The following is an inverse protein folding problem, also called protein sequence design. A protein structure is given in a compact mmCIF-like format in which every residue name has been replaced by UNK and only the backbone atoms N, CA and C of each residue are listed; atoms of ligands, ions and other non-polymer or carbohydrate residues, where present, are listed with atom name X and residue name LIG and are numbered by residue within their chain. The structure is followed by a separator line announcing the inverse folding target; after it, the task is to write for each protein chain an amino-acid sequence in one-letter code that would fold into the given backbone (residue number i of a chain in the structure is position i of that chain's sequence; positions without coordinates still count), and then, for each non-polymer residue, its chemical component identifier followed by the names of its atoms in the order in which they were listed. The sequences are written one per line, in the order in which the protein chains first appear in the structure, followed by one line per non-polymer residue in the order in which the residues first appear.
data_IF_418219115456
#
_entry.id   IF_418219115456
#
_cell.length_a   1.000
_cell.length_b   1.000
_cell.length_c   1.000
_cell.angle_alpha   90.00
_cell.angle_beta   90.00
_cell.angle_gamma   90.00
#
_symmetry.space_group_name_H-M   'P 1'
#
loop_
_entity.id
_entity.type
_entity.pdbx_description
1 polymer ?
#
# COMPACT_ATOMS: atom_id res chain seq x y z
N UNK A 1 17.66 29.84 27.17
CA UNK A 1 17.25 28.70 27.25
C UNK A 1 16.83 27.56 26.08
N UNK A 2 17.56 27.14 25.27
CA UNK A 2 17.35 26.02 23.75
C UNK A 2 16.21 25.23 24.31
N UNK A 3 14.81 24.63 24.63
CA UNK A 3 13.85 23.71 24.88
C UNK A 3 14.53 22.66 22.83
N UNK A 4 15.07 21.57 23.35
CA UNK A 4 15.28 20.63 22.64
C UNK A 4 14.15 19.74 21.80
N UNK A 5 13.39 20.39 20.80
CA UNK A 5 12.49 19.57 19.92
C UNK A 5 12.71 17.86 20.42
N UNK A 6 11.76 17.17 20.57
CA UNK A 6 12.15 15.54 20.53
C UNK A 6 12.36 14.89 19.61
N UNK A 7 13.39 13.96 19.35
CA UNK A 7 13.98 13.33 18.54
C UNK A 7 12.99 12.27 18.28
N UNK A 8 12.19 12.41 16.94
CA UNK A 8 11.53 10.90 16.81
C UNK A 8 12.61 9.70 16.81
N UNK A 9 12.33 9.12 17.62
CA UNK A 9 13.27 7.77 17.63
C UNK A 9 12.97 6.57 16.03
N UNK A 10 13.06 7.14 15.21
CA UNK A 10 12.73 5.54 14.11
C UNK A 10 13.50 4.68 14.91
N UNK A 11 12.42 3.43 14.63
CA UNK A 11 12.93 2.37 14.63
C UNK A 11 13.39 1.60 14.31
N UNK A 12 14.78 1.16 14.87
CA UNK A 12 15.98 0.51 14.24
C UNK A 12 15.89 -0.73 13.68
N UNK A 13 14.94 -1.22 12.66
CA UNK A 13 14.38 -1.94 12.12
C UNK A 13 15.50 -2.98 11.53
N UNK A 14 15.96 -3.73 11.53
CA UNK A 14 16.86 -4.81 11.28
C UNK A 14 16.06 -6.00 9.80
N UNK A 15 17.25 -5.78 8.88
CA UNK A 15 16.67 -7.04 8.03
C UNK A 15 16.25 -8.38 8.51
N UNK A 16 15.42 -9.38 8.17
CA UNK A 16 15.23 -10.85 8.80
C UNK A 16 16.72 -11.51 8.49
N UNK A 17 17.48 -11.46 7.50
CA UNK A 17 18.68 -11.76 6.91
C UNK A 17 19.72 -11.22 8.27
N UNK A 18 19.46 -10.88 8.78
CA UNK A 18 20.93 -10.25 9.75
C UNK A 18 20.16 -10.92 10.92
N UNK A 19 19.28 -11.36 11.70
CA UNK A 19 19.50 -12.15 12.46
C UNK A 19 20.12 -13.44 12.71
N UNK A 20 20.91 -13.78 13.51
CA UNK A 20 21.26 -15.04 14.30
C UNK A 20 20.56 -16.31 14.52
N UNK A 21 21.23 -17.74 14.44
CA UNK A 21 20.41 -18.27 14.82
C UNK A 21 20.27 -18.73 16.09
N UNK A 22 18.63 -19.10 16.87
CA UNK A 22 17.85 -19.07 18.02
C UNK A 22 17.58 -16.97 17.98
N UNK A 23 17.63 -16.34 17.77
CA UNK A 23 17.30 -14.94 17.69
C UNK A 23 15.81 -14.86 17.27
N UNK A 24 15.16 -14.08 17.87
CA UNK A 24 13.75 -13.93 17.05
C UNK A 24 13.65 -12.40 16.95
N UNK A 25 12.49 -12.11 15.78
CA UNK A 25 12.02 -10.92 15.95
C UNK A 25 10.37 -10.89 15.23
N UNK A 26 9.93 -9.65 15.52
CA UNK A 26 8.43 -9.40 14.91
C UNK A 26 8.57 -8.32 14.27
N UNK A 27 7.76 -8.90 12.63
CA UNK A 27 7.42 -8.62 11.32
C UNK A 27 6.62 -7.09 11.78
N UNK A 28 7.57 -6.15 11.39
CA UNK A 28 7.10 -5.29 10.67
C UNK A 28 6.67 -4.44 9.64
N UNK A 29 7.89 -5.11 8.46
CA UNK A 29 7.21 -4.77 7.35
C UNK A 29 7.86 -5.93 6.05
N UNK A 30 6.89 -6.20 5.06
CA UNK A 30 7.34 -7.25 3.90
C UNK A 30 7.48 -6.16 2.70
N UNK A 31 8.86 -6.13 2.46
CA UNK A 31 8.91 -5.54 1.14
C UNK A 31 9.30 -6.41 -0.06
N UNK A 32 8.85 -5.72 -1.33
CA UNK A 32 8.86 -7.07 -2.45
C UNK A 32 7.29 -6.82 -2.89
N UNK A 33 7.49 -7.52 -3.98
CA UNK A 33 6.18 -6.99 -5.07
C UNK A 33 5.76 -8.49 -5.74
N UNK A 34 3.99 -8.51 -6.50
CA UNK A 34 4.16 -9.59 -7.18
C UNK A 34 4.08 -10.95 -6.30
N UNK A 35 4.30 -12.36 -7.15
CA UNK A 35 4.40 -13.33 -6.42
C UNK A 35 5.47 -13.09 -5.74
N UNK A 36 6.24 -12.97 -5.46
CA UNK A 36 7.62 -12.82 -4.12
C UNK A 36 6.38 -12.61 -3.04
N UNK A 37 5.70 -11.37 -2.85
CA UNK A 37 4.79 -10.97 -1.91
C UNK A 37 4.00 -12.08 -1.37
N UNK A 38 2.95 -12.27 -2.38
CA UNK A 38 2.29 -13.25 -1.98
C UNK A 38 2.28 -14.70 -1.36
N UNK A 39 3.66 -15.45 -2.06
CA UNK A 39 3.87 -16.25 -1.35
C UNK A 39 4.41 -16.41 -0.44
N UNK A 40 4.99 -14.80 0.22
CA UNK A 40 5.53 -14.98 1.74
C UNK A 40 4.65 -14.77 2.81
N UNK A 41 3.24 -13.84 2.14
CA UNK A 41 2.27 -13.98 2.99
C UNK A 41 1.50 -14.70 3.30
N UNK A 42 1.60 -15.53 2.34
CA UNK A 42 1.08 -17.34 2.08
C UNK A 42 1.58 -18.25 3.33
N UNK A 43 2.72 -17.47 3.31
CA UNK A 43 3.87 -18.90 4.37
C UNK A 43 3.71 -17.99 5.87
N UNK A 44 3.18 -16.85 6.00
CA UNK A 44 2.78 -16.44 7.32
C UNK A 44 3.89 -15.46 7.52
N UNK A 45 4.35 -15.15 7.10
CA UNK A 45 5.62 -13.66 7.16
C UNK A 45 4.41 -12.57 7.09
N UNK A 46 3.90 -11.99 8.02
CA UNK A 46 2.72 -10.72 7.87
C UNK A 46 3.22 -10.34 9.03
N UNK A 47 3.12 -8.60 9.03
CA UNK A 47 2.85 -7.88 10.22
C UNK A 47 2.73 -8.26 10.93
N UNK A 48 3.35 -8.15 12.40
CA UNK A 48 3.11 -8.48 13.95
C UNK A 48 2.91 -9.74 14.06
N UNK A 49 3.75 -10.73 13.10
CA UNK A 49 4.22 -11.98 13.77
C UNK A 49 5.52 -12.31 14.10
N UNK A 50 5.64 -13.04 15.08
CA UNK A 50 6.94 -13.72 15.36
C UNK A 50 7.65 -14.71 14.34
N UNK A 51 8.82 -14.22 14.59
CA UNK A 51 9.80 -15.14 13.59
C UNK A 51 11.21 -15.10 14.24
N UNK A 52 11.20 -16.70 13.98
CA UNK A 52 12.43 -17.16 15.04
C UNK A 52 13.56 -17.82 13.72
N UNK A 53 14.93 -17.52 14.08
CA UNK A 53 16.13 -18.40 13.32
C UNK A 53 16.10 -19.63 13.61
N UNK A 54 15.84 -20.96 13.18
CA UNK A 54 15.99 -21.91 13.60
C UNK A 54 17.84 -22.67 13.59
N UNK A 55 18.14 -22.88 11.79
CA UNK A 55 19.30 -22.97 11.73
C UNK A 55 19.37 -22.31 10.11
N UNK A 56 20.87 -21.66 10.48
CA UNK A 56 21.33 -21.42 9.14
C UNK A 56 21.91 -22.89 8.74
N UNK A 57 21.95 -22.55 7.26
CA UNK A 57 22.69 -23.75 7.03
C UNK A 57 24.05 -23.34 6.72
N UNK A 58 24.94 -24.79 6.27
CA UNK A 58 26.51 -24.37 6.95
C UNK A 58 27.03 -23.33 6.00
N UNK A 59 26.59 -22.98 4.32
CA UNK A 59 26.90 -22.06 3.36
C UNK A 59 26.08 -20.05 3.78
N UNK A 60 25.05 -20.57 4.91
CA UNK A 60 24.41 -19.31 5.45
C UNK A 60 23.28 -19.54 4.49
N UNK A 61 23.00 -20.23 3.38
CA UNK A 61 21.56 -19.98 2.40
C UNK A 61 21.28 -21.52 2.18
N UNK A 62 19.84 -21.65 2.23
CA UNK A 62 18.71 -21.10 2.90
C UNK A 62 19.01 -21.01 4.11
N UNK A 63 18.08 -20.00 5.15
CA UNK A 63 18.22 -20.00 6.63
C UNK A 63 16.78 -20.62 6.83
N UNK A 64 16.51 -21.46 7.65
CA UNK A 64 15.58 -21.53 8.31
C UNK A 64 14.82 -20.71 9.18
N UNK A 65 13.87 -20.68 9.08
CA UNK A 65 13.04 -19.44 10.02
C UNK A 65 11.66 -20.15 10.61
N UNK A 66 11.11 -20.41 11.87
CA UNK A 66 10.27 -21.02 12.61
C UNK A 66 9.09 -19.45 12.59
N UNK A 67 7.97 -19.87 11.99
CA UNK A 67 7.08 -18.96 11.94
C UNK A 67 5.56 -20.15 12.07
N UNK A 68 4.58 -18.95 12.94
CA UNK A 68 3.30 -19.87 13.20
C UNK A 68 3.30 -21.45 13.85
N UNK A 69 4.58 -22.04 14.41
CA UNK A 69 4.36 -23.03 14.43
C UNK A 69 5.17 -23.93 13.61
N UNK A 70 5.35 -23.69 12.68
CA UNK A 70 6.26 -24.65 11.30
C UNK A 70 7.32 -23.98 10.50
N UNK A 71 8.24 -24.59 10.48
CA UNK A 71 9.56 -24.40 9.80
C UNK A 71 9.60 -23.90 8.36
N UNK A 72 10.07 -22.98 7.91
CA UNK A 72 10.17 -22.26 6.81
C UNK A 72 11.38 -21.91 5.85
N UNK A 73 11.81 -22.26 5.15
CA UNK A 73 13.33 -21.98 4.31
C UNK A 73 13.48 -20.65 3.30
N UNK A 74 13.79 -19.95 3.83
CA UNK A 74 14.09 -18.81 2.97
C UNK A 74 15.44 -18.40 2.52
N UNK A 75 15.55 -17.92 0.90
CA UNK A 75 16.61 -17.74 0.47
C UNK A 75 17.62 -16.74 1.25
N UNK A 76 18.45 -15.75 1.54
CA UNK A 76 18.85 -14.92 2.18
C UNK A 76 18.33 -13.25 0.87
N UNK A 77 18.66 -13.48 -0.11
CA UNK A 77 17.97 -12.59 -0.56
C UNK A 77 16.49 -12.10 -0.36
N UNK A 78 15.74 -12.93 -0.13
CA UNK A 78 14.31 -13.39 0.15
C UNK A 78 13.90 -12.80 1.42
N UNK A 79 14.99 -12.99 2.93
CA UNK A 79 15.13 -12.48 3.92
C UNK A 79 15.45 -11.08 3.69
N UNK A 80 16.25 -10.52 3.42
CA UNK A 80 16.33 -9.09 3.03
C UNK A 80 15.37 -8.20 2.40
N UNK A 81 14.24 -8.83 2.25
CA UNK A 81 13.35 -7.99 1.95
C UNK A 81 12.19 -8.42 3.22
N UNK A 82 12.54 -8.30 3.80
CA UNK A 82 11.56 -8.41 5.71
C UNK A 82 12.34 -7.93 6.67
N UNK A 83 11.51 -6.88 7.01
CA UNK A 83 11.95 -6.07 7.83
C UNK A 83 11.41 -6.64 9.69
N UNK A 84 12.20 -6.47 10.62
CA UNK A 84 11.76 -7.24 11.96
C UNK A 84 12.97 -5.97 12.66
N UNK A 85 11.63 -6.30 14.39
CA UNK A 85 12.32 -5.67 15.26
C UNK A 85 12.16 -6.27 16.82
N UNK A 86 12.96 -5.89 17.52
CA UNK A 86 13.20 -7.12 18.97
C UNK A 86 12.15 -7.66 19.74
N UNK A 87 11.48 -8.30 20.11
CA UNK A 87 9.93 -8.15 21.11
C UNK A 87 9.99 -7.02 21.80
N UNK A 88 10.77 -6.28 22.36
CA UNK A 88 11.01 -5.22 23.66
C UNK A 88 10.36 -4.11 22.54
N UNK A 89 10.89 -3.97 21.06
CA UNK A 89 10.66 -2.87 20.53
C UNK A 89 9.16 -2.75 19.55
N UNK A 90 8.67 -3.98 19.45
CA UNK A 90 7.38 -4.22 19.40
C UNK A 90 6.47 -4.35 20.41
N UNK A 91 7.24 -4.89 21.68
CA UNK A 91 5.78 -4.45 22.40
C UNK A 91 5.70 -3.15 22.74
N UNK A 92 7.30 -2.10 22.99
CA UNK A 92 6.88 -0.62 22.93
C UNK A 92 6.19 0.19 21.70
N UNK A 93 6.09 -0.68 20.78
CA UNK A 93 5.52 -0.14 19.60
C UNK A 93 3.95 -0.28 19.64
N UNK A 94 3.61 -1.64 19.87
CA UNK A 94 2.15 -2.05 20.71
C UNK A 94 1.44 -1.18 21.47
N UNK A 95 2.46 -1.16 22.21
CA UNK A 95 1.96 -0.20 23.24
C UNK A 95 1.87 1.34 23.13
N UNK A 96 2.39 1.97 22.02
CA UNK A 96 2.15 3.43 21.28
C UNK A 96 1.17 3.04 20.74
N UNK A 97 0.82 1.77 19.68
CA UNK A 97 0.07 1.93 18.57
C UNK A 97 -1.88 0.90 19.32
N UNK A 98 -1.47 0.74 20.61
CA UNK A 98 -2.43 -0.03 20.77
C UNK A 98 -3.93 1.43 21.56
N UNK A 99 -2.88 2.07 21.55
CA UNK A 99 -4.66 3.58 21.19
C UNK A 99 -5.03 3.79 19.87
N UNK A 100 -4.55 2.71 18.42
CA UNK A 100 -4.75 2.74 17.07
C UNK A 100 -4.92 1.73 16.53
N UNK A 101 -5.40 0.66 17.32
CA UNK A 101 -5.75 -0.58 16.85
C UNK A 101 -6.95 -0.72 16.47
N UNK A 102 -8.07 0.55 15.91
CA UNK A 102 -8.71 0.56 15.26
C UNK A 102 -7.71 0.44 13.62
N UNK A 103 -8.59 0.47 12.33
CA UNK A 103 -7.95 0.87 10.95
C UNK A 103 -8.30 2.29 11.38
N UNK A 104 -7.03 2.86 11.46
CA UNK A 104 -6.41 4.12 11.61
C UNK A 104 -6.66 4.51 10.07
N UNK A 105 -7.44 4.72 9.16
CA UNK A 105 -7.43 5.69 8.15
C UNK A 105 -6.00 6.89 8.66
N UNK A 106 -5.13 7.08 8.65
CA UNK A 106 -4.27 7.66 8.87
C UNK A 106 -5.40 9.22 7.96
N UNK A 107 -5.62 10.02 8.79
CA UNK A 107 -5.95 11.57 7.99
C UNK A 107 -5.47 11.20 6.60
N UNK A 108 -6.18 11.86 5.64
CA UNK A 108 -5.30 12.31 4.31
C UNK A 108 -4.61 13.16 4.41
N UNK A 109 -4.41 13.68 5.28
CA UNK A 109 -2.94 14.88 5.57
C UNK A 109 -1.89 13.87 6.02
N UNK A 110 -2.13 13.07 6.86
CA UNK A 110 -1.26 12.26 6.97
C UNK A 110 0.11 11.43 6.24
N UNK A 111 -1.16 10.83 5.42
CA UNK A 111 -0.63 9.74 3.80
C UNK A 111 0.21 11.19 3.21
N UNK A 112 -0.53 12.65 3.00
CA UNK A 112 -0.16 13.13 2.16
C UNK A 112 1.57 14.10 2.41
N UNK A 113 1.32 14.20 4.08
CA UNK A 113 2.56 14.41 4.28
C UNK A 113 3.77 13.50 4.29
N UNK A 114 3.53 12.47 4.30
CA UNK A 114 4.21 11.08 4.63
C UNK A 114 4.90 11.57 3.21
N UNK A 115 3.95 11.22 1.92
CA UNK A 115 3.97 10.95 0.54
C UNK A 115 5.43 12.38 0.38
N UNK A 116 5.14 13.58 0.83
CA UNK A 116 5.80 14.87 0.50
C UNK A 116 6.80 14.85 1.40
N UNK A 117 7.27 14.17 1.93
CA UNK A 117 8.58 14.22 3.04
C UNK A 117 10.11 13.55 2.24
N UNK A 118 9.54 12.96 1.51
CA UNK A 118 10.67 12.11 0.88
C UNK A 118 11.10 12.82 -1.10
N UNK A 119 9.89 13.65 -1.73
CA UNK A 119 10.23 13.94 -2.84
C UNK A 119 9.96 15.62 -3.32
N UNK A 120 10.33 16.22 -1.88
CA UNK A 120 10.04 17.89 -2.07
C UNK A 120 8.51 18.70 -2.11
N UNK A 121 8.04 18.08 -2.25
CA UNK A 121 6.02 18.42 -2.24
C UNK A 121 5.70 17.61 -3.68
N UNK A 122 6.41 17.38 -3.91
CA UNK A 122 6.06 16.22 -5.64
C UNK A 122 5.53 15.07 -5.03
N UNK A 123 4.39 15.29 -5.57
CA UNK A 123 3.48 13.67 -5.26
C UNK A 123 2.50 12.82 -6.52
N UNK A 124 2.88 11.97 -6.78
CA UNK A 124 2.17 11.30 -7.82
C UNK A 124 0.76 10.32 -7.54
N UNK A 125 -0.11 10.33 -8.01
CA UNK A 125 -1.48 9.53 -7.37
C UNK A 125 -2.58 9.58 -8.91
N UNK A 126 -2.64 8.36 -8.35
CA UNK A 126 -3.52 7.07 -9.32
C UNK A 126 -4.45 7.21 -9.27
N UNK A 127 -5.68 7.57 -10.16
CA UNK A 127 -7.12 7.33 -10.29
C UNK A 127 -7.39 5.67 -10.13
N UNK A 128 -7.93 5.27 -9.31
CA UNK A 128 -8.24 3.31 -10.14
C UNK A 128 -10.02 3.09 -9.51
N UNK A 129 -10.36 1.71 -9.77
CA UNK A 129 -11.66 1.56 -9.65
C UNK A 129 -12.58 1.13 -10.92
N UNK A 130 -13.55 0.79 -9.84
CA UNK A 130 -14.37 0.04 -10.95
C UNK A 130 -14.72 0.56 -12.40
N UNK A 131 -15.30 0.38 -13.89
CA UNK A 131 -15.68 0.68 -14.70
C UNK A 131 -17.03 1.71 -14.22
N UNK A 132 -17.28 2.93 -14.57
CA UNK A 132 -18.64 3.59 -13.97
C UNK A 132 -18.75 3.93 -13.12
N UNK A 133 -17.42 3.88 -12.10
CA UNK A 133 -17.90 4.23 -10.65
C UNK A 133 -17.69 5.94 -10.77
N UNK A 134 -17.32 6.49 -11.47
CA UNK A 134 -17.23 8.21 -11.44
C UNK A 134 -15.67 8.62 -11.55
N UNK A 135 -14.73 7.23 -11.58
CA UNK A 135 -13.34 7.60 -11.59
C UNK A 135 -12.86 8.51 -12.59
N UNK A 136 -13.00 8.92 -14.13
CA UNK A 136 -13.03 9.66 -14.60
C UNK A 136 -13.69 11.41 -14.60
N UNK A 137 -14.62 11.79 -13.94
CA UNK A 137 -15.09 12.49 -13.18
C UNK A 137 -14.83 12.89 -12.59
N UNK A 138 -14.44 12.44 -11.26
CA UNK A 138 -13.92 12.84 -10.00
C UNK A 138 -12.16 13.42 -10.38
N UNK A 139 -11.44 12.44 -11.45
CA UNK A 139 -10.05 12.91 -11.88
C UNK A 139 -10.41 14.10 -12.49
N UNK A 140 -11.06 14.55 -13.90
CA UNK A 140 -11.29 15.64 -14.01
C UNK A 140 -11.76 16.95 -13.63
N UNK A 141 -12.60 17.02 -12.13
CA UNK A 141 -12.88 17.62 -11.18
C UNK A 141 -11.60 18.03 -10.68
N UNK A 142 -10.93 16.93 -10.34
CA UNK A 142 -9.26 17.31 -9.50
C UNK A 142 -8.19 18.12 -10.33
N UNK A 143 -8.26 18.03 -12.13
CA UNK A 143 -7.02 18.43 -12.47
C UNK A 143 -7.98 20.02 -13.15
N UNK A 144 -9.55 20.15 -13.22
CA UNK A 144 -9.31 21.53 -13.60
C UNK A 144 -9.32 20.80 -14.95
N UNK A 145 -8.95 22.44 -15.92
CA UNK A 145 -9.30 23.02 -17.23
C UNK A 145 -7.45 22.51 -17.92
N UNK A 146 -6.54 21.96 -16.96
CA UNK A 146 -5.39 21.30 -17.19
C UNK A 146 -5.21 19.38 -17.70
N UNK A 147 -6.11 19.19 -18.10
CA UNK A 147 -5.85 17.66 -18.89
C UNK A 147 -5.19 17.64 -19.77
N UNK A 148 -4.43 16.40 -19.81
CA UNK A 148 -3.53 16.09 -21.34
C UNK A 148 -3.74 14.51 -21.83
N UNK A 149 -4.37 14.70 -22.77
CA UNK A 149 -4.36 12.72 -22.74
C UNK A 149 -2.94 12.39 -23.28
N UNK A 150 -2.20 11.32 -22.95
CA UNK A 150 -0.84 10.54 -22.69
C UNK A 150 -0.70 9.27 -23.05
N UNK A 151 -1.06 8.93 -24.19
CA UNK A 151 -0.81 7.51 -24.95
C UNK A 151 0.50 7.18 -24.56
N UNK A 152 0.42 6.43 -22.96
CA UNK A 152 1.78 5.63 -23.03
C UNK A 152 2.12 4.28 -23.94
N UNK A 153 3.23 4.65 -24.34
CA UNK A 153 3.72 3.85 -25.91
C UNK A 153 4.26 2.30 -25.44
N UNK A 154 2.83 1.10 -26.32
CA UNK A 154 3.11 0.31 -26.03
C UNK A 154 2.25 -0.85 -25.46
N UNK A 155 0.83 -0.09 -25.74
CA UNK A 155 -0.83 -0.72 -24.75
C UNK A 155 -1.35 0.58 -25.50
N UNK A 156 -2.28 0.12 -26.25
CA UNK A 156 -3.88 0.41 -26.83
C UNK A 156 -4.81 1.04 -25.78
N UNK A 157 -4.45 1.12 -24.34
CA UNK A 157 -4.93 1.60 -23.27
C UNK A 157 -4.46 2.90 -22.81
N UNK A 158 -5.24 4.09 -23.08
CA UNK A 158 -5.20 5.70 -22.27
C UNK A 158 -5.12 5.84 -21.02
N UNK A 159 -3.88 5.95 -20.43
CA UNK A 159 -3.84 6.40 -19.49
C UNK A 159 -4.16 7.78 -19.66
N UNK A 160 -5.06 8.88 -18.75
CA UNK A 160 -5.15 10.39 -18.69
C UNK A 160 -3.78 11.22 -17.90
N UNK A 161 -3.45 11.96 -18.04
CA UNK A 161 -2.25 12.56 -17.05
C UNK A 161 -3.09 14.23 -17.02
N UNK A 162 -3.03 14.50 -15.42
CA UNK A 162 -3.61 15.70 -15.36
C UNK A 162 -2.65 16.47 -13.79
N UNK A 163 -2.82 17.87 -13.49
CA UNK A 163 -1.91 18.51 -12.90
C UNK A 163 -2.70 18.99 -11.52
N UNK A 164 -2.46 18.83 -10.88
CA UNK A 164 -3.24 19.87 -9.57
C UNK A 164 -2.10 20.56 -8.61
N UNK A 165 -2.45 21.98 -8.29
CA UNK A 165 -1.73 22.47 -7.78
C UNK A 165 -2.19 22.64 -6.10
N UNK A 166 -1.96 22.12 -4.94
CA UNK A 166 -2.98 22.76 -3.48
C UNK A 166 -1.88 22.44 -2.73
N UNK A 167 -2.17 24.19 -1.88
CA UNK A 167 -1.12 24.68 -1.18
C UNK A 167 0.33 24.67 -1.85
N UNK A 168 1.36 23.90 -0.93
CA UNK A 168 2.85 23.99 -1.64
C UNK A 168 3.11 22.44 -1.75
N UNK A 169 1.75 22.28 -2.45
CA UNK A 169 1.73 20.71 -3.13
C UNK A 169 1.94 20.82 -4.88
N UNK A 170 2.80 20.00 -5.10
CA UNK A 170 2.41 19.69 -6.78
C UNK A 170 2.05 18.15 -6.83
N UNK A 171 0.67 17.61 -7.72
CA UNK A 171 0.20 16.62 -7.94
C UNK A 171 0.45 16.29 -9.23
N UNK A 172 0.67 15.39 -9.58
CA UNK A 172 0.43 14.31 -10.94
C UNK A 172 -0.34 13.53 -10.91
N UNK A 173 -1.53 13.66 -11.42
CA UNK A 173 -2.84 12.77 -11.32
C UNK A 173 -2.73 11.69 -12.54
N UNK A 174 -3.12 10.62 -12.51
CA UNK A 174 -3.07 10.00 -13.57
C UNK A 174 -4.49 8.93 -13.67
N UNK A 175 -5.52 9.02 -14.78
CA UNK A 175 -6.54 8.17 -14.28
C UNK A 175 -6.20 7.37 -15.19
N UNK A 176 -6.14 5.87 -14.55
CA UNK A 176 -6.32 4.79 -15.39
C UNK A 176 -7.58 3.84 -15.79
N UNK A 177 -7.24 3.18 -16.39
CA UNK A 177 -8.24 2.44 -17.01
C UNK A 177 -9.60 1.65 -15.87
N UNK A 178 -10.40 1.58 -16.07
CA UNK A 178 -11.59 0.79 -15.14
C UNK A 178 -11.38 -0.21 -15.31
N UNK A 179 -11.24 -1.10 -14.45
CA UNK A 179 -10.87 -2.39 -14.09
C UNK A 179 -11.78 -2.73 -12.56
N UNK A 180 -11.84 -4.03 -12.68
CA UNK A 180 -12.64 -5.47 -11.41
C UNK A 180 -12.06 -5.66 -10.34
N UNK A 181 -10.42 -6.07 -11.26
CA UNK A 181 -9.36 -6.71 -10.38
C UNK A 181 -7.86 -6.51 -11.06
N UNK A 182 -7.30 -7.07 -10.29
CA UNK A 182 -5.70 -7.15 -10.45
C UNK A 182 -5.26 -8.47 -11.38
N UNK A 183 -6.39 -9.27 -11.33
CA UNK A 183 -5.85 -10.57 -12.19
C UNK A 183 -4.95 -11.03 -13.14
N UNK A 184 -4.89 -9.94 -13.86
CA UNK A 184 -3.94 -9.70 -15.49
C UNK A 184 -4.76 -10.50 -16.59
N UNK A 185 -6.18 -10.97 -16.63
CA UNK A 185 -6.99 -11.83 -17.85
C UNK A 185 -7.04 -10.97 -18.62
N UNK A 186 -7.43 -9.29 -18.56
CA UNK A 186 -8.03 -8.84 -19.08
C UNK A 186 -6.53 -7.41 -19.76
N UNK A 187 -6.63 -6.84 -20.77
CA UNK A 187 -5.63 -5.95 -20.83
C UNK A 187 -5.66 -4.84 -19.70
N UNK A 188 -6.56 -3.84 -19.78
CA UNK A 188 -7.00 -3.04 -19.04
C UNK A 188 -6.19 -3.25 -17.47
N UNK A 189 -6.35 -4.77 -16.99
CA UNK A 189 -6.14 -5.56 -15.53
C UNK A 189 -4.69 -5.32 -15.40
N UNK A 190 -4.29 -5.89 -16.27
CA UNK A 190 -2.63 -6.12 -16.91
C UNK A 190 -1.98 -4.68 -17.09
N UNK A 191 -2.38 -3.86 -17.63
CA UNK A 191 -1.77 -2.56 -17.49
C UNK A 191 -1.95 -1.45 -15.78
N UNK A 192 -2.92 -1.67 -15.34
CA UNK A 192 -3.35 -1.25 -14.26
C UNK A 192 -2.47 -1.60 -12.85
N UNK A 193 -2.18 -3.04 -13.09
CA UNK A 193 -1.37 -3.90 -12.56
C UNK A 193 0.55 -3.37 -12.66
N UNK A 194 0.28 -3.54 -14.01
CA UNK A 194 1.68 -2.87 -14.25
C UNK A 194 2.22 -2.00 -13.81
N UNK A 195 1.45 -0.37 -14.18
CA UNK A 195 1.37 0.64 -13.63
C UNK A 195 1.46 0.72 -12.37
N UNK A 196 1.14 0.14 -11.43
CA UNK A 196 1.16 0.57 -10.06
C UNK A 196 2.84 -0.49 -9.55
N UNK A 197 3.09 -0.93 -10.07
CA UNK A 197 4.03 -1.78 -10.13
C UNK A 197 5.87 -1.29 -10.53
N UNK A 198 5.52 -0.56 -11.62
CA UNK A 198 6.40 0.49 -12.24
C UNK A 198 6.85 1.13 -11.96
N UNK A 199 5.56 2.46 -11.91
CA UNK A 199 5.86 3.72 -11.44
C UNK A 199 5.89 3.94 -10.56
N UNK A 200 5.47 3.45 -9.48
CA UNK A 200 5.48 3.20 -7.65
C UNK A 200 4.91 4.72 -7.50
N UNK A 201 3.36 4.86 -7.75
CA UNK A 201 2.74 5.92 -7.55
C UNK A 201 2.93 6.30 -6.13
N UNK A 202 2.94 7.34 -5.28
CA UNK A 202 2.78 7.85 -4.20
C UNK A 202 1.64 7.32 -3.48
N UNK A 203 0.62 7.78 -4.09
CA UNK A 203 -0.78 7.87 -3.32
C UNK A 203 -1.83 6.69 -4.67
N UNK A 204 -2.58 6.27 -4.37
CA UNK A 204 -3.68 5.49 -5.15
C UNK A 204 -5.16 5.58 -4.77
N UNK A 205 -5.52 6.51 -5.11
CA UNK A 205 -7.57 7.12 -5.20
C UNK A 205 -7.66 5.98 -5.57
N UNK A 206 -8.66 4.99 -4.76
CA UNK A 206 -9.12 4.03 -5.32
C UNK A 206 -10.74 4.62 -5.58
N UNK A 207 -11.51 5.12 -6.32
CA UNK A 207 -13.01 5.34 -6.42
C UNK A 207 -14.05 4.28 -6.70
N UNK A 208 -15.10 4.46 -5.23
CA UNK A 208 -15.81 3.09 -5.74
C UNK A 208 -17.62 3.90 -5.22
N UNK A 209 -18.15 2.91 -6.16
CA UNK A 209 -19.34 3.02 -5.99
C UNK A 209 -20.01 2.64 -4.84
N UNK A 210 -20.42 3.58 -4.25
CA UNK A 210 -21.13 3.31 -2.70
C UNK A 210 -22.16 2.70 -2.82
N UNK A 211 -23.41 2.85 -4.20
CA UNK A 211 -24.56 2.07 -4.24
C UNK A 211 -24.10 0.47 -4.39
N UNK A 212 -22.85 0.08 -4.77
CA UNK A 212 -22.30 -1.06 -5.43
C UNK A 212 -21.33 -1.73 -4.72
N UNK A 213 -21.06 -1.32 -3.38
CA UNK A 213 -19.87 -1.71 -2.42
C UNK A 213 -18.98 -3.01 -2.51
N UNK A 214 -19.78 -3.76 -2.31
CA UNK A 214 -19.78 -5.51 -2.79
C UNK A 214 -18.92 -5.41 -3.65
N UNK A 215 -19.03 -5.17 -4.55
CA UNK A 215 -18.44 -5.54 -6.07
C UNK A 215 -17.15 -4.63 -6.45
N UNK A 216 -17.16 -3.10 -5.42
CA UNK A 216 -15.69 -2.69 -5.73
C UNK A 216 -14.58 -2.76 -4.76
N UNK A 217 -15.51 -3.52 -3.52
CA UNK A 217 -14.26 -4.41 -2.46
C UNK A 217 -13.41 -4.70 -3.20
N UNK A 218 -13.30 -5.96 -3.55
CA UNK A 218 -12.82 -7.23 -4.48
C UNK A 218 -11.58 -6.21 -5.05
N UNK A 219 -11.78 -5.08 -5.81
CA UNK A 219 -10.44 -4.57 -6.66
C UNK A 219 -9.45 -3.49 -4.87
N UNK A 220 -10.70 -3.50 -3.95
CA UNK A 220 -10.23 -2.72 -2.76
C UNK A 220 -9.28 -3.80 -2.36
N UNK A 221 -9.40 -5.03 -1.90
CA UNK A 221 -8.41 -5.84 -1.16
C UNK A 221 -7.30 -6.16 -1.93
N UNK A 222 -7.33 -6.45 -3.43
CA UNK A 222 -6.20 -6.66 -4.02
C UNK A 222 -5.08 -4.87 -4.44
N UNK A 223 -5.78 -4.08 -4.23
CA UNK A 223 -5.13 -2.92 -4.29
C UNK A 223 -4.38 -2.71 -3.25
N UNK A 224 -5.13 -3.22 -1.55
CA UNK A 224 -4.36 -3.14 0.02
C UNK A 224 -3.36 -4.42 -0.39
N UNK A 225 -3.34 -5.32 -0.79
CA UNK A 225 -2.15 -6.18 -1.19
C UNK A 225 -0.77 -5.42 -1.79
N UNK A 226 -0.66 -4.72 -2.79
CA UNK A 226 -0.05 -3.73 -3.34
C UNK A 226 0.86 -2.52 -2.69
N UNK A 227 0.63 -2.75 -1.00
CA UNK A 227 1.37 -1.69 -0.10
C UNK A 227 1.82 -0.40 -0.37
N UNK A 228 0.59 0.10 -1.47
CA UNK A 228 0.61 1.44 -1.60
C UNK A 228 -0.38 2.27 -1.01
N UNK A 229 0.24 3.35 -0.32
CA UNK A 229 -0.82 4.27 0.28
C UNK A 229 -2.04 4.29 -0.33
N UNK A 230 -3.10 4.15 -0.16
CA UNK A 230 -4.02 4.17 -0.40
C UNK A 230 -5.39 5.46 0.58
N UNK A 231 -6.07 6.19 -0.72
CA UNK A 231 -7.40 6.56 -0.57
C UNK A 231 -8.46 6.37 -0.80
N UNK A 232 -9.33 6.25 -0.17
CA UNK A 232 -11.00 5.45 -0.52
C UNK A 232 -11.63 6.55 -0.71
N UNK A 233 -12.21 6.76 -2.08
CA UNK A 233 -12.94 7.62 -2.56
C UNK A 233 -14.64 7.21 -2.88
N UNK A 234 -15.32 7.43 -1.55
CA UNK A 234 -16.80 7.11 -1.89
C UNK A 234 -17.60 8.09 -3.24
N UNK A 235 -18.37 7.41 -4.51
CA UNK A 235 -18.97 8.19 -4.74
C UNK A 235 -20.20 7.61 -5.23
N UNK A 236 -21.38 8.12 -5.73
CA UNK A 236 -22.70 8.39 -6.01
C UNK A 236 -23.29 7.32 -4.29
N UNK A 237 -22.66 8.36 -3.46
CA UNK A 237 -23.82 8.32 -1.96
C UNK A 237 -25.01 9.33 -2.01
N UNK A 238 -25.37 9.91 -3.00
CA UNK A 238 -26.49 9.71 -3.16
C UNK A 238 -27.64 8.63 -3.85
N UNK A 239 -26.95 8.12 -4.78
CA UNK A 239 -28.15 6.74 -4.96
C UNK A 239 -27.83 5.81 -3.34
N UNK A 240 -26.74 5.93 -3.24
CA UNK A 240 -27.29 4.86 -2.04
C UNK A 240 -27.77 5.12 -1.03
N UNK A 241 -28.09 6.36 -0.21
CA UNK A 241 -29.10 7.10 0.37
C UNK A 241 -30.53 7.21 0.40
N UNK A 242 -30.97 7.21 -1.51
CA UNK A 242 -32.11 6.83 -2.26
C UNK A 242 -32.87 5.31 -1.89
N UNK A 243 -31.57 4.61 -1.90
CA UNK A 243 -32.33 3.44 -1.44
C UNK A 243 -32.59 2.76 -0.23
N UNK A 244 -32.44 3.85 0.60
CA UNK A 244 -32.33 3.68 2.17
C UNK A 244 -31.38 2.93 2.69
N UNK A 245 -30.15 2.44 2.32
CA UNK A 245 -28.98 1.70 2.96
C UNK A 245 -28.44 3.27 3.65
N UNK A 246 -27.78 2.58 4.63
CA UNK A 246 -26.76 3.55 5.41
C UNK A 246 -25.03 2.52 4.87
N UNK A 247 -24.18 3.28 5.12
CA UNK A 247 -22.86 2.57 5.40
C UNK A 247 -21.87 3.56 6.71
N UNK A 248 -21.72 2.60 7.49
CA UNK A 248 -20.96 2.51 8.81
C UNK A 248 -20.15 2.98 7.86
N UNK A 249 -19.09 3.83 8.40
CA UNK A 249 -17.49 4.89 8.42
C UNK A 249 -17.14 4.85 9.57
N UNK A 250 -17.31 4.45 10.84
CA UNK A 250 -16.35 4.50 11.85
C UNK A 250 -15.68 3.53 11.88
#
# INVERSE_FOLDING_TARGET
MHAKKPRNKNIDAMKLSELKTGESGVIVRVMGHGGFRKRIVEMGFIKGQNVEVVLNAPLHDPVKYKIMGYEVSLRKAEAELIEVVSKEEAEEWAAKNETQAGIVADSCDDILRRAARDKGHEISAVFVGNPNCGKTSLFNMSCGAHERVGNYSGVTVDAKEGKLNFNDYHFSLYDLPGTYSLSTYTPEELYVRKYIIEQHPDIIVNVIDASNIERNLYLTTQLIDMDVPMIIALNMYDELKESGNQLDIE
#
